data_IF_288788058695
#
_entry.id   IF_288788058695
#
_cell.length_a   1.000
_cell.length_b   1.000
_cell.length_c   1.000
_cell.angle_alpha   90.00
_cell.angle_beta   90.00
_cell.angle_gamma   90.00
#
_symmetry.space_group_name_H-M   'P 1'
#
loop_
_entity.id
_entity.type
_entity.pdbx_description
1 polymer ?
#
# COMPACT_ATOMS: atom_id res chain seq x y z
N UNK A 1 31.06 7.73 -7.22
CA UNK A 1 31.44 6.54 -7.09
C UNK A 1 29.64 6.36 -7.37
N UNK A 2 29.41 5.27 -7.63
CA UNK A 2 27.71 4.85 -7.73
C UNK A 2 27.31 4.83 -6.10
N UNK A 3 26.50 5.39 -6.18
CA UNK A 3 25.38 4.85 -4.23
C UNK A 3 24.85 4.00 -4.84
N UNK A 4 25.70 2.83 -4.14
CA UNK A 4 24.47 1.39 -4.28
C UNK A 4 23.73 1.85 -2.87
N UNK A 5 22.34 2.28 -3.59
CA UNK A 5 21.54 1.91 -2.22
C UNK A 5 21.21 0.22 -2.08
N UNK A 6 21.22 0.55 -0.29
CA UNK A 6 21.43 -0.52 0.46
C UNK A 6 20.09 -1.14 0.44
N UNK A 7 19.11 -2.33 0.03
CA UNK A 7 17.76 -2.83 -0.02
C UNK A 7 17.57 -3.48 1.47
N UNK A 8 16.43 -3.16 2.23
CA UNK A 8 16.27 -3.56 3.51
C UNK A 8 15.05 -4.43 3.19
N UNK A 9 14.92 -5.78 3.68
CA UNK A 9 13.84 -6.58 3.68
C UNK A 9 13.41 -7.00 4.85
N UNK A 10 12.30 -6.67 5.57
CA UNK A 10 11.66 -7.16 6.58
C UNK A 10 10.84 -8.34 6.51
N UNK A 11 10.94 -9.64 7.40
CA UNK A 11 10.45 -10.49 7.16
C UNK A 11 9.62 -10.83 8.12
N UNK A 12 8.55 -11.97 8.27
CA UNK A 12 8.14 -12.87 9.81
C UNK A 12 6.90 -13.13 9.36
N UNK A 13 6.56 -13.72 10.53
CA UNK A 13 4.78 -14.22 10.20
C UNK A 13 3.88 -13.26 10.25
N UNK A 14 2.63 -13.35 9.85
CA UNK A 14 1.53 -12.81 9.59
C UNK A 14 0.92 -12.17 11.05
N UNK A 15 0.57 -10.70 10.84
CA UNK A 15 0.55 -10.20 12.81
C UNK A 15 1.19 -9.90 13.64
N UNK A 16 2.78 -10.25 13.33
CA UNK A 16 3.69 -9.73 13.58
C UNK A 16 4.48 -8.03 13.97
N UNK A 17 3.23 -7.51 13.39
CA UNK A 17 3.33 -6.04 13.44
C UNK A 17 4.66 -5.15 12.75
N UNK A 18 4.48 -6.28 10.93
CA UNK A 18 5.19 -5.49 10.18
C UNK A 18 5.38 -3.99 9.84
N UNK A 19 3.98 -3.58 9.31
CA UNK A 19 3.23 -2.69 9.18
C UNK A 19 3.57 -1.41 10.29
N UNK A 20 3.11 -2.06 11.68
CA UNK A 20 3.32 -0.73 12.44
C UNK A 20 5.05 -0.59 12.76
N UNK A 21 5.87 -1.42 12.67
CA UNK A 21 7.33 -1.06 12.61
C UNK A 21 7.74 0.05 11.34
N UNK A 22 7.03 0.01 9.87
CA UNK A 22 7.23 0.52 9.00
C UNK A 22 6.44 1.88 9.35
N UNK A 23 5.24 2.03 9.66
CA UNK A 23 5.07 3.27 10.13
C UNK A 23 5.12 4.25 11.43
N UNK A 24 6.17 3.42 12.43
CA UNK A 24 6.62 4.58 13.29
C UNK A 24 8.46 4.46 12.79
N UNK A 25 8.61 3.93 11.89
CA UNK A 25 10.14 4.14 10.78
C UNK A 25 9.92 5.69 9.99
N UNK A 26 8.70 5.35 9.57
CA UNK A 26 8.18 6.80 9.05
C UNK A 26 7.96 8.19 9.25
N UNK A 27 7.68 7.58 10.64
CA UNK A 27 7.31 9.21 11.88
C UNK A 27 8.54 9.46 12.22
N UNK A 28 9.38 8.90 12.58
CA UNK A 28 10.84 8.99 12.88
C UNK A 28 11.61 9.97 12.01
N UNK A 29 11.98 9.35 10.70
CA UNK A 29 11.89 9.90 9.45
C UNK A 29 11.56 11.47 9.33
N UNK A 30 10.56 11.23 9.23
CA UNK A 30 9.46 12.49 9.39
C UNK A 30 9.71 13.68 10.17
N UNK A 31 9.92 13.16 11.19
CA UNK A 31 10.10 13.96 12.73
C UNK A 31 11.73 14.78 12.38
N UNK A 32 12.64 13.88 11.57
CA UNK A 32 14.11 14.30 11.09
C UNK A 32 14.09 15.05 9.81
N UNK A 33 12.90 15.26 9.35
CA UNK A 33 12.54 16.28 7.82
C UNK A 33 13.55 15.51 6.81
N UNK A 34 13.31 14.04 7.36
CA UNK A 34 13.67 12.98 5.81
C UNK A 34 12.62 12.60 5.19
N UNK A 35 12.65 13.25 3.88
CA UNK A 35 11.79 12.98 2.81
C UNK A 35 11.41 11.28 2.57
N UNK A 36 10.19 10.76 2.45
CA UNK A 36 9.64 9.35 2.51
C UNK A 36 8.64 9.06 1.67
N UNK A 37 8.76 8.35 0.57
CA UNK A 37 7.63 7.97 -0.41
C UNK A 37 7.22 6.54 -0.24
N UNK A 38 6.45 5.98 -0.32
CA UNK A 38 5.60 5.06 -0.51
C UNK A 38 4.34 4.70 0.00
N UNK A 39 3.96 3.21 -0.14
CA UNK A 39 2.54 3.07 0.27
C UNK A 39 2.56 1.61 0.83
N UNK A 40 1.71 1.24 1.79
CA UNK A 40 1.16 -0.11 2.78
C UNK A 40 -0.02 -0.40 2.48
N UNK A 41 -0.27 -1.69 2.70
CA UNK A 41 -1.38 -2.27 2.55
C UNK A 41 -1.94 -2.66 4.13
N UNK A 42 -3.65 -2.03 4.06
CA UNK A 42 -4.26 -2.74 4.80
C UNK A 42 -5.39 -3.80 4.94
N UNK A 43 -5.16 -4.33 6.15
CA UNK A 43 -6.65 -5.58 5.71
C UNK A 43 -7.66 -4.67 6.72
N UNK A 44 -8.73 -5.21 5.39
CA UNK A 44 -10.24 -4.57 6.02
C UNK A 44 -10.85 -5.60 6.51
N UNK A 45 -11.60 -5.60 7.56
CA UNK A 45 -12.41 -6.53 8.64
C UNK A 45 -13.49 -5.74 8.59
N UNK A 46 -14.57 -6.63 8.57
CA UNK A 46 -16.06 -6.52 9.12
C UNK A 46 -16.25 -6.53 10.94
N UNK A 47 -17.37 -5.95 11.74
CA UNK A 47 -17.53 -6.31 12.51
C UNK A 47 -17.45 -7.90 13.47
N UNK A 48 -17.33 -8.77 12.20
CA UNK A 48 -17.48 -10.22 12.90
C UNK A 48 -16.20 -10.52 12.81
N UNK A 49 -15.17 -9.48 12.83
CA UNK A 49 -13.46 -10.04 12.25
C UNK A 49 -13.43 -10.93 10.84
N UNK A 50 -13.97 -10.63 10.15
CA UNK A 50 -14.02 -11.74 8.49
C UNK A 50 -13.38 -10.33 7.32
N UNK A 51 -12.44 -11.27 6.65
CA UNK A 51 -11.61 -10.39 5.89
C UNK A 51 -12.64 -9.67 4.48
N UNK A 52 -12.64 -8.36 4.31
CA UNK A 52 -13.83 -7.90 3.41
C UNK A 52 -12.87 -7.28 2.10
N UNK A 53 -11.68 -7.65 2.27
CA UNK A 53 -10.64 -6.93 1.16
C UNK A 53 -9.63 -6.05 1.69
N UNK A 54 -8.72 -5.52 1.06
CA UNK A 54 -7.28 -4.90 1.44
C UNK A 54 -7.31 -3.21 0.60
N UNK A 55 -7.07 -2.29 1.26
CA UNK A 55 -6.60 -0.68 1.18
C UNK A 55 -5.39 -0.79 0.96
N UNK A 56 -4.90 0.34 -0.14
CA UNK A 56 -3.71 0.58 -0.30
C UNK A 56 -3.95 1.99 0.39
N UNK A 57 -2.71 2.57 1.15
CA UNK A 57 -2.74 3.50 2.21
C UNK A 57 -1.01 3.71 1.39
N UNK A 58 -0.88 5.50 1.52
CA UNK A 58 0.43 6.10 0.78
C UNK A 58 0.52 6.44 2.33
N UNK A 59 1.97 6.78 2.41
CA UNK A 59 2.43 7.56 3.48
C UNK A 59 2.07 8.97 4.16
N UNK A 60 1.75 9.52 2.92
CA UNK A 60 0.61 11.01 3.03
C UNK A 60 -0.97 10.67 3.30
N UNK A 61 -1.48 9.65 3.67
CA UNK A 61 -2.55 9.42 4.47
C UNK A 61 -3.83 9.02 3.02
N UNK A 62 -3.25 8.92 1.79
CA UNK A 62 -4.00 9.01 0.64
C UNK A 62 -4.59 7.86 1.02
N UNK A 63 -6.02 6.93 0.58
CA UNK A 63 -6.25 5.60 0.34
C UNK A 63 -7.28 5.42 -0.79
N UNK A 64 -6.91 3.85 -1.21
CA UNK A 64 -7.35 3.75 -2.62
C UNK A 64 -7.82 1.85 -2.16
N UNK A 65 -9.19 1.37 -2.66
CA UNK A 65 -9.37 0.35 -2.59
C UNK A 65 -8.18 -0.19 -3.75
N UNK A 66 -7.89 -1.90 -3.32
CA UNK A 66 -7.41 -2.95 -3.48
C UNK A 66 -7.79 -3.82 -4.01
N UNK A 67 -8.46 -4.27 -2.99
CA UNK A 67 -9.56 -5.40 -3.23
C UNK A 67 -10.53 -5.79 -2.28
N UNK A 68 -12.01 -5.94 -3.03
CA UNK A 68 -12.86 -6.37 -2.59
C UNK A 68 -13.50 -7.45 -2.39
N UNK A 69 -14.23 -7.97 -1.38
CA UNK A 69 -14.97 -9.08 -1.72
C UNK A 69 -16.26 -8.79 -2.11
N UNK A 70 -16.88 -10.05 -3.15
CA UNK A 70 -18.21 -9.62 -3.89
C UNK A 70 -19.21 -9.32 -2.90
N UNK A 71 -19.58 -9.36 -1.67
CA UNK A 71 -20.31 -8.48 -1.07
C UNK A 71 -20.14 -7.22 -0.86
N UNK A 72 -18.96 -6.24 -1.36
CA UNK A 72 -19.08 -4.87 -1.79
C UNK A 72 -18.99 -4.38 -2.96
N UNK A 73 -19.40 -5.04 -3.88
CA UNK A 73 -18.69 -4.69 -5.07
C UNK A 73 -20.37 -4.68 -5.77
N UNK A 74 -20.83 -3.42 -6.17
CA UNK A 74 -22.10 -3.52 -7.31
C UNK A 74 -21.93 -4.01 -8.56
N UNK A 75 -22.77 -4.67 -8.80
CA UNK A 75 -22.45 -5.83 -9.72
C UNK A 75 -21.07 -5.46 -11.23
N UNK A 76 -20.95 -6.33 -11.57
CA UNK A 76 -19.81 -6.02 -12.54
C UNK A 76 -19.45 -5.14 -13.42
N UNK A 77 -18.55 -4.16 -12.04
CA UNK A 77 -18.23 -3.25 -12.85
C UNK A 77 -16.77 -3.62 -13.73
N UNK A 78 -16.40 -3.16 -14.92
CA UNK A 78 -15.73 -3.73 -16.02
C UNK A 78 -14.50 -3.42 -15.29
N UNK A 79 -14.09 -2.19 -15.24
CA UNK A 79 -12.64 -1.56 -14.09
C UNK A 79 -11.99 -3.15 -13.39
N UNK A 80 -12.96 -3.81 -12.57
CA UNK A 80 -12.36 -4.72 -11.82
C UNK A 80 -12.03 -5.77 -12.32
N UNK A 81 -11.08 -6.76 -11.69
CA UNK A 81 -10.52 -8.08 -12.34
C UNK A 81 -10.85 -8.87 -10.75
N UNK A 82 -11.40 -10.40 -11.46
CA UNK A 82 -11.50 -11.22 -10.14
C UNK A 82 -10.29 -11.58 -9.85
N UNK A 83 -9.98 -12.26 -8.64
CA UNK A 83 -8.71 -13.22 -8.17
C UNK A 83 -9.72 -13.51 -7.20
N UNK A 84 -10.34 -14.85 -7.27
CA UNK A 84 -10.68 -15.71 -6.12
C UNK A 84 -11.99 -15.15 -5.73
N UNK A 85 -12.09 -15.00 -4.63
CA UNK A 85 -13.15 -14.29 -4.01
C UNK A 85 -13.21 -12.19 -3.95
N UNK A 86 -12.12 -12.04 -4.66
CA UNK A 86 -11.96 -10.82 -5.01
C UNK A 86 -11.74 -10.31 -6.29
N UNK A 87 -12.47 -9.08 -5.60
CA UNK A 87 -12.62 -8.11 -7.03
C UNK A 87 -11.43 -6.93 -6.43
N UNK A 88 -10.86 -7.35 -7.45
CA UNK A 88 -9.27 -6.39 -7.30
C UNK A 88 -9.42 -5.37 -8.29
N UNK A 89 -9.39 -3.81 -8.27
CA UNK A 89 -9.06 -2.31 -8.58
C UNK A 89 -8.09 -1.79 -9.24
N UNK A 90 -7.74 -1.68 -10.24
CA UNK A 90 -5.77 -1.96 -10.50
C UNK A 90 -5.95 -0.63 -10.93
N UNK A 91 -7.04 -0.11 -11.46
CA UNK A 91 -7.26 1.73 -11.67
C UNK A 91 -6.97 2.32 -10.42
N UNK A 92 -7.79 2.01 -9.33
CA UNK A 92 -7.60 3.18 -7.94
C UNK A 92 -6.08 2.66 -7.79
N UNK A 93 -5.58 1.87 -7.27
CA UNK A 93 -4.13 1.60 -7.09
C UNK A 93 -2.60 2.56 -8.06
N UNK A 94 -3.37 2.32 -9.17
CA UNK A 94 -2.40 2.76 -10.20
C UNK A 94 -2.42 4.34 -10.06
N UNK A 95 -3.28 4.99 -10.04
CA UNK A 95 -3.69 6.07 -10.20
C UNK A 95 -2.93 6.43 -9.08
N UNK A 96 -2.95 6.23 -7.74
CA UNK A 96 -3.08 6.18 -6.59
C UNK A 96 -1.43 5.91 -6.16
N UNK A 97 -0.59 5.17 -6.99
CA UNK A 97 0.45 4.12 -6.29
C UNK A 97 1.55 4.95 -7.44
N UNK A 98 1.35 4.77 -8.68
CA UNK A 98 2.17 4.88 -9.89
C UNK A 98 2.89 6.23 -9.90
N UNK A 99 1.90 7.37 -9.92
CA UNK A 99 2.38 9.02 -9.71
C UNK A 99 3.84 8.75 -8.30
N UNK A 100 3.43 8.00 -7.09
CA UNK A 100 4.76 8.37 -6.47
C UNK A 100 5.80 7.65 -7.07
N UNK A 101 6.10 6.77 -7.69
CA UNK A 101 7.49 5.83 -8.74
C UNK A 101 8.15 7.38 -10.19
N UNK A 102 7.01 8.07 -10.23
CA UNK A 102 7.69 8.55 -11.58
C UNK A 102 8.42 10.02 -11.57
N UNK A 103 8.80 10.61 -10.03
CA UNK A 103 9.50 11.35 -9.41
C UNK A 103 10.78 10.85 -8.89
N UNK A 104 10.87 9.45 -8.87
CA UNK A 104 12.38 8.81 -8.44
C UNK A 104 13.34 8.49 -8.95
N UNK A 105 13.59 8.97 -9.76
CA UNK A 105 14.58 9.25 -11.24
C UNK A 105 15.04 10.45 -10.84
N UNK A 106 16.77 10.30 -9.34
CA UNK A 106 17.99 10.99 -9.97
C UNK A 106 17.64 12.25 -8.28
N UNK A 107 17.68 11.78 -7.45
CA UNK A 107 18.60 12.38 -6.41
C UNK A 107 20.01 11.97 -7.10
N UNK A 108 20.75 12.38 -8.28
CA UNK A 108 21.99 12.86 -8.69
C UNK A 108 22.21 14.14 -8.81
N UNK A 109 22.08 14.92 -7.77
CA UNK A 109 22.73 16.56 -7.70
C UNK A 109 23.90 16.49 -6.64
#
# INVERSE_FOLDING_TARGET
MPLTAKHLLITGPPGIGKTTLIQKIHVKLKERGIPVIGFYTEELRNQFKRREGFDVVTLDGKRGRLARTSERVLADDPRTCRVGQYYVFPDEFENLVLPMFKDVTLGVA
#
